data_IF_672848919642
#
_entry.id   IF_672848919642
#
_cell.length_a   1.000
_cell.length_b   1.000
_cell.length_c   1.000
_cell.angle_alpha   90.00
_cell.angle_beta   90.00
_cell.angle_gamma   90.00
#
_symmetry.space_group_name_H-M   'P 1'
#
loop_
_entity.id
_entity.type
_entity.pdbx_description
1 polymer ?
#
# COMPACT_ATOMS: atom_id res chain seq x y z
N UNK A 1 2.65 -0.47 1.64
CA UNK A 1 3.04 0.55 2.48
C UNK A 1 2.79 1.17 3.85
N UNK A 2 3.78 1.88 3.89
CA UNK A 2 3.68 2.45 5.71
C UNK A 2 3.07 3.63 5.67
N UNK A 3 1.60 3.95 6.35
CA UNK A 3 0.80 5.26 7.03
C UNK A 3 1.73 5.85 8.11
N UNK A 4 2.10 7.16 8.09
CA UNK A 4 2.24 7.79 8.95
C UNK A 4 1.26 8.06 9.85
N UNK A 5 1.29 8.53 11.22
CA UNK A 5 0.00 9.81 11.86
C UNK A 5 1.00 11.32 11.72
N UNK A 6 0.23 12.34 11.87
CA UNK A 6 1.17 13.82 11.67
C UNK A 6 1.13 13.90 13.14
N UNK A 7 1.72 13.45 14.00
CA UNK A 7 1.31 13.08 15.09
C UNK A 7 1.97 14.28 16.11
N UNK A 8 0.90 15.07 16.42
CA UNK A 8 0.66 16.04 17.75
C UNK A 8 0.90 15.68 18.93
N UNK A 9 2.14 14.86 19.31
CA UNK A 9 1.82 14.58 20.82
C UNK A 9 1.66 15.59 21.58
N UNK A 10 0.60 15.98 22.22
CA UNK A 10 0.15 16.60 23.74
C UNK A 10 0.70 16.44 24.44
N UNK A 11 2.28 16.83 24.96
CA UNK A 11 2.38 17.00 26.55
C UNK A 11 1.69 18.34 27.21
N UNK A 12 1.69 17.65 28.50
CA UNK A 12 1.10 18.84 29.14
C UNK A 12 2.75 19.80 29.91
N UNK A 13 2.96 20.15 29.63
CA UNK A 13 4.45 21.03 29.97
C UNK A 13 3.97 21.53 31.83
N UNK A 14 4.34 22.23 32.63
CA UNK A 14 3.80 22.52 33.75
C UNK A 14 3.52 23.82 33.89
N UNK A 15 2.68 24.61 34.49
CA UNK A 15 2.05 25.47 33.91
C UNK A 15 2.99 27.30 34.06
N UNK A 16 3.44 27.34 33.09
CA UNK A 16 3.99 28.48 32.47
C UNK A 16 4.95 28.19 31.69
N UNK A 17 5.61 27.28 31.30
CA UNK A 17 6.73 26.55 30.52
C UNK A 17 6.84 26.12 29.02
N UNK A 18 5.24 26.54 28.33
CA UNK A 18 5.02 25.64 27.33
C UNK A 18 5.90 26.31 26.03
N UNK A 19 6.29 27.57 26.26
CA UNK A 19 7.07 28.15 25.32
C UNK A 19 8.84 28.35 25.27
N UNK A 20 8.95 26.90 26.45
CA UNK A 20 10.75 26.83 26.77
C UNK A 20 11.28 25.65 25.92
N UNK A 21 12.27 26.28 24.89
CA UNK A 21 13.01 25.42 24.19
C UNK A 21 13.75 24.13 24.42
N UNK A 22 13.87 24.15 26.13
CA UNK A 22 14.35 22.86 26.60
C UNK A 22 13.18 21.97 26.58
N UNK A 23 12.19 22.14 26.69
CA UNK A 23 11.11 21.11 26.26
C UNK A 23 11.09 20.25 25.00
N UNK A 24 11.78 20.84 24.02
CA UNK A 24 11.22 20.66 22.34
C UNK A 24 12.67 20.25 22.13
N UNK A 25 12.19 18.70 22.02
CA UNK A 25 13.28 17.90 21.22
C UNK A 25 12.67 17.57 19.70
N UNK A 26 13.41 18.21 18.68
CA UNK A 26 13.23 17.90 17.34
C UNK A 26 13.49 16.31 17.10
N UNK A 27 12.42 15.82 17.02
CA UNK A 27 12.67 14.37 16.74
C UNK A 27 11.83 14.00 15.32
N UNK A 28 12.49 13.53 14.47
CA UNK A 28 11.99 13.33 12.77
C UNK A 28 10.67 12.08 12.69
N UNK A 29 10.59 11.90 13.89
CA UNK A 29 9.83 10.39 14.16
C UNK A 29 8.92 10.55 15.11
N UNK A 30 7.33 11.04 14.57
CA UNK A 30 6.62 11.32 15.60
C UNK A 30 5.69 10.31 15.99
N UNK A 31 5.45 10.24 17.31
CA UNK A 31 5.55 9.05 18.16
C UNK A 31 3.60 8.09 17.97
N UNK A 32 2.97 8.69 17.00
CA UNK A 32 1.48 8.09 17.30
C UNK A 32 1.39 6.77 16.12
N UNK A 33 2.28 5.88 15.79
CA UNK A 33 2.55 4.59 15.25
C UNK A 33 2.04 4.77 13.99
N UNK A 34 2.98 3.70 13.05
CA UNK A 34 2.94 3.72 11.70
C UNK A 34 2.20 2.20 11.85
N UNK A 35 1.37 2.54 10.67
CA UNK A 35 0.60 1.41 10.27
C UNK A 35 1.21 0.47 8.85
N UNK A 36 1.71 -0.54 8.80
CA UNK A 36 1.78 -1.30 7.71
C UNK A 36 0.88 -2.15 6.98
N UNK A 37 0.26 -1.74 6.04
CA UNK A 37 -0.67 -2.44 5.11
C UNK A 37 -0.25 -3.08 3.79
N UNK A 38 -0.81 -4.15 3.15
CA UNK A 38 -1.07 -5.43 2.17
C UNK A 38 -2.37 -4.26 1.56
N UNK A 39 -2.28 -4.68 -0.12
CA UNK A 39 -3.62 -4.83 -0.21
C UNK A 39 -3.44 -4.89 -1.76
N UNK A 40 -4.82 -5.28 -2.53
CA UNK A 40 -5.19 -5.41 -3.60
C UNK A 40 -5.89 -4.76 -4.67
N UNK A 41 -6.08 -4.72 -5.72
CA UNK A 41 -6.83 -3.68 -6.37
C UNK A 41 -7.09 -4.27 -7.60
N UNK A 42 -8.02 -4.21 -8.70
CA UNK A 42 -8.79 -5.09 -9.70
C UNK A 42 -9.46 -4.14 -10.26
N UNK A 43 -10.13 -4.63 -11.73
CA UNK A 43 -11.53 -3.92 -12.53
C UNK A 43 -12.18 -4.35 -12.03
N UNK A 44 -12.96 -4.98 -11.06
CA UNK A 44 -14.01 -5.23 -10.03
C UNK A 44 -13.88 -3.92 -8.71
N UNK A 45 -13.20 -3.33 -8.80
CA UNK A 45 -12.89 -2.40 -7.87
C UNK A 45 -11.61 -3.18 -6.14
N UNK A 46 -12.24 -2.49 -5.44
CA UNK A 46 -11.16 -2.44 -4.23
C UNK A 46 -10.86 -4.30 -3.98
N UNK A 47 -10.08 -4.71 -3.86
CA UNK A 47 -9.64 -5.43 -2.82
C UNK A 47 -9.56 -5.73 -1.18
N UNK A 48 -9.04 -6.79 -0.64
CA UNK A 48 -9.12 -7.09 0.83
C UNK A 48 -7.80 -5.89 1.13
N UNK A 49 -7.94 -5.52 1.99
CA UNK A 49 -6.85 -4.74 2.62
C UNK A 49 -6.62 -4.97 4.25
N UNK A 50 -5.10 -5.41 4.24
CA UNK A 50 -4.85 -6.36 5.44
C UNK A 50 -3.65 -5.62 6.38
N UNK A 51 -3.62 -5.48 7.62
CA UNK A 51 -2.61 -4.23 8.55
C UNK A 51 -1.91 -6.27 8.36
N UNK A 52 -0.39 -5.40 8.40
CA UNK A 52 0.37 -6.60 8.89
C UNK A 52 1.01 -5.59 10.34
N UNK A 53 1.51 -6.98 11.27
CA UNK A 53 2.10 -6.62 12.19
C UNK A 53 4.06 -6.68 12.33
N UNK A 54 4.29 -5.10 12.47
CA UNK A 54 5.72 -5.11 12.36
C UNK A 54 6.50 -4.74 11.27
N UNK A 55 7.72 -5.50 10.66
CA UNK A 55 8.22 -5.40 9.02
C UNK A 55 8.01 -6.38 8.59
N UNK A 56 7.26 -6.71 7.33
CA UNK A 56 6.95 -7.66 6.78
C UNK A 56 7.76 -8.66 6.37
N UNK A 57 8.06 -10.07 7.08
CA UNK A 57 9.22 -10.98 6.30
C UNK A 57 8.14 -11.81 5.22
N UNK A 58 8.82 -12.80 4.70
CA UNK A 58 8.27 -14.01 3.89
C UNK A 58 7.15 -15.17 4.45
N UNK A 59 7.47 -15.20 5.74
CA UNK A 59 6.17 -15.59 5.89
C UNK A 59 4.53 -15.46 6.27
N UNK A 60 5.09 -13.72 6.89
CA UNK A 60 3.79 -12.98 6.87
C UNK A 60 3.19 -12.78 5.30
N UNK A 61 4.03 -12.69 4.14
CA UNK A 61 3.84 -12.42 2.69
C UNK A 61 3.50 -13.45 2.04
N UNK A 62 3.73 -15.15 2.62
CA UNK A 62 3.30 -16.11 1.97
C UNK A 62 1.75 -16.14 3.12
N UNK A 63 1.32 -15.96 4.04
CA UNK A 63 0.07 -16.06 4.51
C UNK A 63 -0.40 -14.99 4.19
N UNK A 64 -0.39 -13.44 3.53
CA UNK A 64 -1.26 -12.74 2.87
C UNK A 64 -1.43 -13.03 1.67
N UNK A 65 -0.81 -14.43 0.69
CA UNK A 65 -1.04 -14.79 -0.37
C UNK A 65 -2.12 -16.16 -0.47
N UNK A 66 -1.73 -16.53 0.86
CA UNK A 66 -3.11 -18.24 1.22
C UNK A 66 -3.86 -17.77 1.46
N UNK A 67 -4.24 -16.87 2.71
CA UNK A 67 -5.14 -16.01 3.40
C UNK A 67 -6.06 -15.45 2.72
N UNK A 68 -5.57 -14.38 2.00
CA UNK A 68 -5.76 -13.46 1.24
C UNK A 68 -6.21 -13.21 -0.04
N UNK A 69 -4.67 -13.51 -0.52
CA UNK A 69 -5.11 -12.76 -1.96
C UNK A 69 -5.50 -14.01 -3.05
N UNK A 70 -5.34 -15.27 -2.87
CA UNK A 70 -5.46 -16.19 -3.57
C UNK A 70 -7.51 -16.89 -3.67
N UNK A 71 -7.14 -16.45 -1.95
CA UNK A 71 -9.17 -16.76 -2.10
C UNK A 71 -9.81 -16.28 -2.46
N UNK A 72 -10.05 -14.62 -2.12
CA UNK A 72 -10.40 -13.55 -2.64
C UNK A 72 -10.64 -13.97 -4.07
N UNK A 73 -9.01 -13.83 -5.08
CA UNK A 73 -9.15 -14.01 -6.57
C UNK A 73 -9.67 -15.19 -6.61
N UNK A 74 -9.85 -16.06 -6.56
CA UNK A 74 -10.20 -17.19 -7.04
C UNK A 74 -12.04 -16.82 -7.02
N UNK A 75 -12.40 -16.39 -5.85
CA UNK A 75 -13.92 -16.51 -5.52
C UNK A 75 -14.60 -14.93 -6.66
N UNK A 76 -13.64 -14.17 -7.16
CA UNK A 76 -13.96 -12.75 -7.63
C UNK A 76 -13.59 -13.12 -9.45
N UNK A 77 -12.81 -14.05 -9.53
CA UNK A 77 -12.09 -14.21 -11.04
C UNK A 77 -12.00 -15.63 -11.16
N UNK A 78 -12.15 -16.63 -10.72
CA UNK A 78 -12.05 -17.74 -10.52
C UNK A 78 -10.76 -18.50 -11.09
N UNK A 79 -10.44 -19.30 -11.35
CA UNK A 79 -9.07 -20.06 -12.22
C UNK A 79 -8.13 -19.09 -12.81
N UNK A 80 -7.04 -19.59 -12.87
CA UNK A 80 -6.43 -18.58 -14.18
C UNK A 80 -6.22 -17.26 -14.01
N UNK A 81 -6.83 -16.20 -13.20
CA UNK A 81 -6.33 -15.41 -12.97
C UNK A 81 -4.70 -14.77 -12.97
N UNK A 82 -4.12 -13.49 -13.12
CA UNK A 82 -3.11 -12.88 -13.35
C UNK A 82 -2.51 -12.24 -12.08
N UNK A 83 -2.01 -12.40 -11.55
CA UNK A 83 -1.25 -11.52 -10.44
C UNK A 83 -0.13 -10.55 -10.81
N UNK A 84 -0.24 -9.47 -10.29
CA UNK A 84 1.01 -8.42 -10.42
C UNK A 84 1.52 -8.13 -8.69
N UNK A 85 2.79 -8.17 -8.84
CA UNK A 85 3.48 -7.61 -7.34
C UNK A 85 4.49 -6.39 -8.08
N UNK A 86 5.05 -6.02 -7.68
CA UNK A 86 6.50 -5.20 -7.76
C UNK A 86 7.60 -5.63 -7.27
N UNK A 87 9.16 -5.49 -7.68
CA UNK A 87 10.02 -6.46 -7.49
C UNK A 87 10.59 -6.16 -6.41
N UNK A 88 9.95 -5.75 -5.16
CA UNK A 88 11.01 -5.54 -3.95
C UNK A 88 11.55 -6.89 -3.12
N UNK A 89 12.56 -6.84 -2.84
CA UNK A 89 13.41 -8.00 -2.67
C UNK A 89 12.62 -9.07 -2.12
N UNK A 90 11.88 -8.66 -1.30
CA UNK A 90 10.58 -9.50 -0.27
C UNK A 90 9.78 -11.04 -1.12
N UNK A 91 9.22 -9.99 -2.26
CA UNK A 91 8.25 -10.77 -3.14
C UNK A 91 8.97 -11.35 -3.91
N UNK A 92 10.45 -11.04 -4.40
CA UNK A 92 11.26 -11.81 -5.14
C UNK A 92 12.25 -13.48 -4.72
N UNK A 93 11.73 -13.13 -3.53
CA UNK A 93 12.46 -14.17 -2.43
C UNK A 93 11.92 -15.84 -3.35
N UNK A 94 12.89 -16.73 -3.35
CA UNK A 94 12.84 -17.94 -3.82
C UNK A 94 11.63 -19.06 -3.60
N UNK A 95 11.29 -18.60 -1.46
CA UNK A 95 10.48 -19.18 -0.97
C UNK A 95 8.92 -18.37 -1.71
N UNK A 96 8.32 -17.29 -2.15
CA UNK A 96 7.39 -16.63 -2.43
C UNK A 96 7.38 -17.18 -4.18
N UNK A 97 8.76 -17.14 -4.78
CA UNK A 97 8.09 -17.67 -6.14
C UNK A 97 7.57 -19.25 -6.41
N UNK A 98 8.76 -19.76 -5.02
CA UNK A 98 8.11 -21.48 -5.08
C UNK A 98 6.55 -21.61 -4.52
N UNK A 99 6.19 -20.72 -3.66
CA UNK A 99 4.77 -20.70 -3.51
C UNK A 99 3.91 -20.52 -4.55
N UNK A 100 4.29 -19.11 -5.59
CA UNK A 100 3.63 -18.96 -6.98
C UNK A 100 3.28 -19.99 -7.52
N UNK A 101 4.53 -20.82 -7.55
CA UNK A 101 4.91 -22.33 -8.65
C UNK A 101 3.66 -23.42 -8.01
N UNK A 102 3.98 -23.32 -6.70
CA UNK A 102 3.12 -24.87 -6.19
C UNK A 102 1.43 -24.32 -6.44
N UNK A 103 1.04 -23.02 -6.57
CA UNK A 103 -0.58 -22.40 -6.21
C UNK A 103 -0.95 -22.21 -7.69
N UNK A 104 -0.03 -22.50 -8.73
CA UNK A 104 -0.54 -22.57 -9.99
C UNK A 104 -1.33 -21.08 -10.26
N UNK A 105 -0.42 -19.91 -9.68
CA UNK A 105 -0.83 -18.83 -10.11
C UNK A 105 -0.11 -17.91 -10.45
N UNK A 106 -0.27 -17.78 -11.97
CA UNK A 106 0.17 -16.26 -12.69
C UNK A 106 0.63 -15.06 -12.55
N UNK A 107 1.90 -15.52 -12.78
CA UNK A 107 2.66 -13.35 -12.21
C UNK A 107 3.21 -12.93 -13.30
N UNK A 108 3.00 -11.91 -13.70
CA UNK A 108 2.94 -11.04 -14.51
C UNK A 108 4.66 -10.58 -14.68
N UNK A 109 5.09 -10.63 -15.76
CA UNK A 109 6.43 -10.04 -15.21
C UNK A 109 6.62 -8.66 -15.04
N UNK A 110 7.08 -7.98 -14.41
CA UNK A 110 7.04 -6.51 -13.96
C UNK A 110 8.49 -5.86 -13.91
N UNK A 111 8.81 -4.58 -15.14
CA UNK A 111 9.59 -4.18 -15.32
C UNK A 111 10.40 -3.20 -13.95
N UNK A 112 11.57 -3.66 -13.43
CA UNK A 112 12.09 -2.75 -12.43
C UNK A 112 12.21 -1.25 -12.46
N UNK A 113 11.78 -0.68 -11.48
CA UNK A 113 11.63 0.79 -11.26
C UNK A 113 10.52 1.20 -12.35
N UNK A 114 9.08 0.89 -12.31
CA UNK A 114 8.26 1.50 -13.22
C UNK A 114 7.00 1.53 -12.06
N UNK A 115 7.46 2.49 -10.74
CA UNK A 115 6.12 2.61 -9.88
C UNK A 115 4.64 3.21 -10.86
N UNK A 116 5.15 4.09 -11.56
CA UNK A 116 3.64 4.64 -12.69
C UNK A 116 2.92 3.47 -13.23
N UNK A 117 3.34 2.63 -13.13
CA UNK A 117 2.71 1.19 -14.21
C UNK A 117 1.90 0.47 -13.03
N UNK A 118 2.17 0.76 -11.57
CA UNK A 118 1.32 0.04 -10.63
C UNK A 118 0.26 0.73 -10.02
N UNK A 119 -0.99 0.51 -10.78
CA UNK A 119 -2.29 1.35 -10.06
C UNK A 119 -2.36 1.53 -8.48
N UNK A 120 -1.99 0.31 -7.87
CA UNK A 120 -1.81 0.60 -6.28
C UNK A 120 -1.39 1.50 -5.28
N UNK A 121 -0.29 2.35 -6.53
CA UNK A 121 0.57 3.64 -5.81
C UNK A 121 -0.51 4.95 -6.06
N UNK A 122 -1.29 4.67 -7.33
CA UNK A 122 -2.02 6.05 -7.26
C UNK A 122 -3.47 6.00 -6.80
N UNK A 123 -3.57 4.70 -6.05
CA UNK A 123 -4.38 4.46 -4.60
C UNK A 123 -4.26 4.77 -3.49
N UNK A 124 -2.65 4.43 -3.17
CA UNK A 124 -2.07 4.69 -2.34
C UNK A 124 -2.16 6.21 -1.97
N UNK A 125 -1.82 7.08 -3.28
CA UNK A 125 -2.09 8.42 -2.99
C UNK A 125 -3.52 9.44 -2.79
N UNK A 126 -4.04 8.72 -3.42
CA UNK A 126 -6.00 9.02 -3.12
C UNK A 126 -6.07 8.14 -1.67
N UNK A 127 -6.10 6.87 -1.00
CA UNK A 127 -6.07 7.05 0.54
C UNK A 127 -5.24 7.89 1.45
N UNK A 128 -4.15 8.55 0.98
CA UNK A 128 -3.25 9.79 1.67
C UNK A 128 -4.27 10.67 1.87
N UNK A 129 -4.37 11.24 0.84
CA UNK A 129 -5.32 12.57 0.09
C UNK A 129 -6.77 12.39 1.42
N UNK A 130 -7.28 11.59 1.07
CA UNK A 130 -8.64 11.12 2.19
C UNK A 130 -8.74 11.24 3.33
N UNK A 131 -7.34 10.93 3.98
CA UNK A 131 -6.50 10.98 5.62
C UNK A 131 -6.15 12.57 5.55
N UNK A 132 -5.98 13.24 4.63
CA UNK A 132 -5.33 14.89 5.56
C UNK A 132 -6.14 15.17 6.47
N UNK A 133 -5.82 15.85 7.48
CA UNK A 133 -6.57 16.15 8.37
C UNK A 133 -7.43 14.89 9.50
N UNK A 134 -7.00 14.00 9.14
CA UNK A 134 -7.95 12.56 10.48
C UNK A 134 -6.79 12.41 11.29
N UNK A 135 -6.89 13.02 12.56
CA UNK A 135 -5.54 12.24 13.38
C UNK A 135 -6.27 10.96 14.04
N UNK A 136 -5.24 10.05 14.37
CA UNK A 136 -5.44 9.01 15.16
C UNK A 136 -4.55 8.71 16.09
N UNK A 137 -5.13 8.26 17.62
CA UNK A 137 -4.44 8.07 18.36
C UNK A 137 -3.67 6.96 18.70
N UNK A 138 -3.55 5.87 17.79
CA UNK A 138 -3.02 4.80 18.10
C UNK A 138 -3.28 4.17 16.44
N UNK A 139 -2.61 2.83 16.63
CA UNK A 139 -2.65 2.29 15.53
C UNK A 139 -3.67 1.10 15.04
N UNK A 140 -4.55 1.00 15.83
CA UNK A 140 -5.72 0.18 15.47
C UNK A 140 -7.08 1.18 14.89
N UNK A 141 -6.76 2.46 15.39
CA UNK A 141 -7.68 3.74 15.16
C UNK A 141 -7.31 3.59 13.77
N UNK A 142 -5.84 4.27 13.54
CA UNK A 142 -5.40 4.06 12.04
C UNK A 142 -5.70 3.43 11.06
N UNK A 143 -5.53 2.15 11.45
CA UNK A 143 -6.05 0.89 10.58
C UNK A 143 -7.80 1.28 10.44
N UNK A 144 -8.29 1.13 11.01
CA UNK A 144 -10.06 1.50 11.15
C UNK A 144 -10.25 2.62 10.03
N UNK A 145 -9.70 3.79 10.21
CA UNK A 145 -9.27 5.02 9.57
C UNK A 145 -9.42 4.58 8.06
N UNK A 146 -7.60 3.55 7.62
CA UNK A 146 -7.81 3.35 6.49
C UNK A 146 -8.75 2.03 5.90
N UNK A 147 -9.31 1.45 6.55
CA UNK A 147 -10.50 0.41 6.43
C UNK A 147 -11.61 1.09 5.91
N UNK A 148 -11.90 2.57 6.57
CA UNK A 148 -13.48 3.64 6.61
C UNK A 148 -12.96 3.94 5.09
N UNK A 149 -11.61 4.92 4.68
CA UNK A 149 -11.97 5.17 3.48
C UNK A 149 -11.44 4.08 1.95
N UNK A 150 -10.73 3.47 2.62
CA UNK A 150 -10.49 2.12 1.51
C UNK A 150 -11.63 1.68 0.81
N UNK A 151 -12.69 1.64 1.44
CA UNK A 151 -13.82 1.07 1.09
C UNK A 151 -14.83 2.18 0.25
N UNK A 152 -14.42 3.44 0.60
CA UNK A 152 -14.95 4.84 -0.01
C UNK A 152 -14.47 4.85 -1.09
N UNK A 153 -13.12 4.48 -1.61
CA UNK A 153 -12.50 4.31 -3.34
C UNK A 153 -13.80 4.19 -4.19
N UNK A 154 -14.19 5.04 -4.63
CA UNK A 154 -15.37 4.15 -5.97
C UNK A 154 -14.52 3.47 -7.36
N UNK A 155 -15.12 2.74 -7.73
CA UNK A 155 -15.10 1.87 -8.86
C UNK A 155 -14.77 2.72 -9.95
N UNK A 156 -15.00 4.26 -10.40
CA UNK A 156 -14.52 5.17 -11.15
C UNK A 156 -13.21 5.43 -10.94
N UNK A 157 -12.71 5.59 -10.11
CA UNK A 157 -11.57 5.80 -9.82
C UNK A 157 -10.21 5.04 -10.26
N UNK A 158 -10.91 3.51 -10.24
CA UNK A 158 -9.94 2.56 -10.46
C UNK A 158 -10.05 2.36 -12.03
N UNK A 159 -10.96 2.23 -12.53
CA UNK A 159 -11.21 2.71 -14.08
C UNK A 159 -10.25 3.95 -14.62
N UNK A 160 -10.08 4.75 -13.83
CA UNK A 160 -9.64 5.88 -14.39
C UNK A 160 -8.23 5.53 -14.16
N UNK A 161 -7.61 4.93 -13.62
CA UNK A 161 -6.12 4.16 -12.91
C UNK A 161 -5.93 3.15 -13.97
N UNK A 162 -6.43 2.14 -14.46
CA UNK A 162 -6.54 1.39 -15.57
C UNK A 162 -6.43 2.09 -16.98
N UNK A 163 -7.29 2.85 -17.21
CA UNK A 163 -7.38 3.67 -18.49
C UNK A 163 -6.18 3.94 -18.94
N UNK A 164 -5.51 5.00 -17.44
CA UNK A 164 -3.75 5.30 -17.59
C UNK A 164 -2.94 4.05 -18.02
N UNK A 165 -2.94 3.08 -18.11
CA UNK A 165 -1.57 2.17 -17.76
C UNK A 165 -1.44 2.37 -19.74
N UNK A 166 -2.26 1.68 -20.50
CA UNK A 166 -1.70 1.93 -21.88
C UNK A 166 -0.61 2.72 -21.98
N UNK A 167 -1.32 4.46 -21.88
CA UNK A 167 -0.25 5.55 -21.77
C UNK A 167 0.99 5.56 -21.22
N UNK A 168 0.44 4.80 -19.86
CA UNK A 168 2.05 4.73 -18.96
C UNK A 168 2.92 3.71 -20.21
N UNK A 169 2.44 2.66 -20.23
CA UNK A 169 3.24 1.54 -21.31
C UNK A 169 4.19 2.07 -22.92
N UNK A 170 2.74 3.10 -23.27
CA UNK A 170 3.73 3.98 -24.43
C UNK A 170 4.73 4.88 -23.80
N UNK A 171 4.54 5.67 -22.85
CA UNK A 171 5.80 6.69 -22.11
C UNK A 171 7.07 5.61 -21.96
N UNK A 172 6.75 4.50 -21.54
CA UNK A 172 7.98 3.43 -21.21
C UNK A 172 8.49 3.20 -22.11
N UNK A 173 7.64 2.57 -23.14
CA UNK A 173 8.46 2.42 -24.45
C UNK A 173 9.15 3.51 -25.33
N UNK A 174 8.59 4.63 -25.26
CA UNK A 174 8.85 5.76 -25.58
C UNK A 174 10.49 6.86 -25.62
N UNK A 175 10.45 6.09 -24.09
CA UNK A 175 11.12 6.58 -22.78
C UNK A 175 12.71 5.45 -23.15
N UNK A 176 12.42 4.43 -23.85
CA UNK A 176 13.24 3.44 -23.72
C UNK A 176 13.45 2.75 -22.38
N UNK A 177 12.65 3.12 -21.41
CA UNK A 177 12.93 2.21 -20.14
C UNK A 177 13.35 3.70 -18.93
N UNK A 178 13.82 4.51 -19.58
CA UNK A 178 13.96 5.99 -18.84
C UNK A 178 12.79 6.49 -17.69
N UNK A 179 12.86 7.21 -16.93
CA UNK A 179 11.81 7.70 -16.12
C UNK A 179 10.49 8.46 -16.86
N UNK A 180 9.19 8.22 -16.55
CA UNK A 180 8.29 8.56 -17.39
C UNK A 180 8.00 10.23 -16.41
N UNK A 181 7.09 10.61 -16.72
CA UNK A 181 6.21 11.70 -16.19
C UNK A 181 5.09 11.21 -15.12
N UNK A 182 4.75 10.17 -15.58
CA UNK A 182 3.46 9.28 -14.47
C UNK A 182 3.60 8.93 -12.86
#
# INVERSE_FOLDING_TARGET
>A
MLFGTDGIQWSRPPQGTRFDPKNYVPTMKHGGGNVMVWACVSRLGMGPLRRIQGIIDKCQYEDIHENTMRPYARNSFGHGFIFQQDNYPKHRSKHIQNWFSRRHVTLIDWPSLSPDLNIIEGVWGELERRLIGRNAWNADEKFSQLEEEWKKIPLSFIQTLLDSIPRGWQAVIDAKGFTTKY
#
